data_IF_109986585649
#
_entry.id   IF_109986585649
#
_cell.length_a   1.000
_cell.length_b   1.000
_cell.length_c   1.000
_cell.angle_alpha   90.00
_cell.angle_beta   90.00
_cell.angle_gamma   90.00
#
_symmetry.space_group_name_H-M   'P 1'
#
loop_
_entity.id
_entity.type
_entity.pdbx_description
1 polymer ?
#
# COMPACT_ATOMS: atom_id res chain seq x y z
N UNK A 1 18.83 11.41 -12.29
CA UNK A 1 18.95 10.49 -11.24
C UNK A 1 17.93 11.06 -10.08
N UNK A 2 17.54 10.50 -9.46
CA UNK A 2 16.60 10.82 -8.54
C UNK A 2 16.84 10.67 -6.72
N UNK A 3 16.59 11.06 -6.08
CA UNK A 3 16.83 11.09 -4.92
C UNK A 3 15.46 10.05 -3.72
N UNK A 4 15.41 9.03 -3.55
CA UNK A 4 14.13 8.46 -2.81
C UNK A 4 14.14 8.45 -1.54
N UNK A 5 13.31 9.00 -1.26
CA UNK A 5 12.65 8.30 0.85
C UNK A 5 12.25 7.55 0.96
N UNK A 6 12.70 6.90 1.23
CA UNK A 6 11.59 5.11 1.72
C UNK A 6 11.18 5.35 2.96
N UNK A 7 10.07 5.33 3.06
CA UNK A 7 9.65 6.14 4.45
C UNK A 7 8.05 4.50 5.11
N UNK A 8 8.76 4.30 5.92
CA UNK A 8 8.09 3.15 6.51
C UNK A 8 7.87 3.16 7.90
N UNK A 9 5.89 3.04 8.37
CA UNK A 9 5.57 2.87 9.50
C UNK A 9 5.84 1.06 9.92
N UNK A 10 6.65 1.51 10.91
CA UNK A 10 6.88 -0.27 11.98
C UNK A 10 6.11 -0.39 13.33
N UNK A 11 5.08 -0.70 13.34
CA UNK A 11 4.37 -0.35 14.54
C UNK A 11 4.80 -1.64 15.45
N UNK A 12 5.15 -1.74 16.85
CA UNK A 12 6.23 -2.91 17.26
C UNK A 12 7.62 -2.79 16.80
N UNK A 13 8.01 -2.14 16.28
CA UNK A 13 9.68 -2.34 15.90
C UNK A 13 9.72 -3.53 14.29
N UNK A 14 8.46 -4.03 14.32
CA UNK A 14 8.77 -5.23 13.48
C UNK A 14 8.72 -5.34 12.03
N UNK A 15 9.10 -5.98 11.28
CA UNK A 15 8.79 -5.98 9.91
C UNK A 15 8.86 -7.47 9.10
N UNK A 16 8.47 -7.68 8.11
CA UNK A 16 8.30 -9.14 7.60
C UNK A 16 9.88 -9.25 6.89
N UNK A 17 10.41 -10.58 6.80
CA UNK A 17 11.68 -10.76 6.62
C UNK A 17 11.22 -10.52 4.58
N UNK A 18 10.51 -10.96 4.25
CA UNK A 18 10.29 -10.40 2.09
C UNK A 18 10.49 -8.96 1.97
N UNK A 19 9.83 -8.41 3.07
CA UNK A 19 10.07 -6.64 3.01
C UNK A 19 11.41 -6.46 3.27
N UNK A 20 12.21 -6.66 4.08
CA UNK A 20 13.70 -6.77 4.28
C UNK A 20 14.57 -6.93 2.93
N UNK A 21 13.77 -7.68 2.76
CA UNK A 21 14.67 -8.57 0.98
C UNK A 21 14.64 -7.91 -0.41
N UNK A 22 13.17 -7.66 0.08
CA UNK A 22 13.22 -6.43 -1.18
C UNK A 22 13.42 -5.28 -1.11
N UNK A 23 13.94 -4.48 0.11
CA UNK A 23 14.32 -3.30 0.32
C UNK A 23 15.86 -2.95 0.10
N UNK A 24 15.91 -4.10 0.67
CA UNK A 24 17.59 -4.43 0.08
C UNK A 24 17.65 -4.42 -1.38
N UNK A 25 17.23 -5.25 -2.14
CA UNK A 25 17.37 -5.73 -3.73
C UNK A 25 17.06 -3.67 -4.04
N UNK A 26 16.19 -3.33 -3.54
CA UNK A 26 15.74 -2.01 -4.19
C UNK A 26 16.93 -0.90 -3.76
N UNK A 27 17.40 -1.02 -2.57
CA UNK A 27 18.67 0.18 -2.33
C UNK A 27 19.94 -0.34 -3.43
N UNK A 28 19.93 -1.80 -3.80
CA UNK A 28 20.81 -2.10 -4.67
C UNK A 28 20.92 -1.43 -6.10
N UNK A 29 19.50 -1.79 -6.48
CA UNK A 29 19.28 -1.60 -7.94
C UNK A 29 19.11 0.05 -8.09
N UNK A 30 18.74 0.58 -7.48
CA UNK A 30 18.34 2.14 -7.66
C UNK A 30 19.74 2.79 -7.26
N UNK A 31 21.13 2.39 -6.61
CA UNK A 31 22.05 2.69 -6.67
C UNK A 31 22.71 2.70 -7.49
N UNK A 32 22.88 1.52 -8.28
CA UNK A 32 23.57 0.81 -9.66
C UNK A 32 22.91 1.54 -10.99
N UNK A 33 21.96 2.14 -10.43
CA UNK A 33 20.69 2.75 -11.91
C UNK A 33 21.37 4.52 -11.37
N UNK A 34 22.46 4.93 -10.39
CA UNK A 34 22.65 5.73 -10.39
C UNK A 34 21.73 7.00 -9.25
N UNK A 35 20.65 6.61 -8.92
CA UNK A 35 19.64 7.10 -7.93
C UNK A 35 19.91 6.68 -6.39
N UNK A 36 19.63 8.15 -5.67
CA UNK A 36 20.02 7.74 -4.33
C UNK A 36 18.78 7.30 -3.49
N UNK A 37 19.04 6.76 -2.67
CA UNK A 37 17.79 6.27 -1.84
C UNK A 37 18.66 6.29 -0.23
N UNK A 38 17.46 7.15 0.74
CA UNK A 38 17.38 7.52 1.85
C UNK A 38 16.35 6.17 2.96
N UNK A 39 16.36 5.49 4.32
CA UNK A 39 15.69 5.19 4.57
C UNK A 39 15.39 5.60 5.60
N UNK A 40 13.75 5.80 5.98
CA UNK A 40 13.24 6.16 7.34
C UNK A 40 12.16 5.22 7.95
N UNK A 41 12.29 5.00 8.85
CA UNK A 41 11.49 3.74 9.96
C UNK A 41 10.76 4.02 11.12
N UNK A 42 9.39 4.68 11.26
CA UNK A 42 9.10 4.54 12.34
C UNK A 42 8.53 3.90 13.26
N UNK A 43 9.13 3.59 14.71
CA UNK A 43 8.32 2.64 15.52
C UNK A 43 7.82 3.40 16.90
N UNK A 44 7.09 2.17 16.88
CA UNK A 44 6.08 2.08 18.34
C UNK A 44 5.00 3.67 18.10
N UNK A 45 4.74 4.07 16.94
CA UNK A 45 3.53 5.05 16.84
C UNK A 45 2.24 4.57 16.43
N UNK A 46 1.49 4.47 16.96
CA UNK A 46 -0.14 3.15 16.83
C UNK A 46 -0.60 4.16 15.98
N UNK A 47 -0.87 5.77 15.92
CA UNK A 47 -1.74 6.33 15.35
C UNK A 47 -1.46 6.96 13.96
N UNK A 48 -1.06 6.05 12.92
CA UNK A 48 -1.30 5.98 11.72
C UNK A 48 -0.89 7.00 10.66
N UNK A 49 -1.93 7.98 11.03
CA UNK A 49 -2.03 9.65 10.37
C UNK A 49 -0.66 10.18 10.80
N UNK A 50 -0.61 9.91 12.42
CA UNK A 50 0.19 10.82 12.96
C UNK A 50 1.96 10.46 12.55
N UNK A 51 1.92 9.02 12.48
CA UNK A 51 2.96 8.80 11.74
C UNK A 51 3.86 8.92 10.45
N UNK A 52 2.73 8.71 9.47
CA UNK A 52 2.93 9.30 8.29
C UNK A 52 2.66 10.92 8.06
N UNK A 53 2.74 11.67 8.89
CA UNK A 53 2.80 13.07 8.78
C UNK A 53 4.09 13.35 9.63
N UNK A 54 4.79 12.55 10.62
CA UNK A 54 5.95 12.74 11.12
C UNK A 54 6.81 12.37 10.06
N UNK A 55 7.04 11.32 9.56
CA UNK A 55 7.54 10.94 7.99
C UNK A 55 7.93 11.94 7.01
N UNK A 56 6.52 12.42 6.88
CA UNK A 56 6.46 13.63 5.46
C UNK A 56 7.10 14.79 6.31
N UNK A 57 6.86 15.01 7.30
CA UNK A 57 7.72 16.05 7.90
C UNK A 57 9.56 16.20 7.59
N UNK A 58 9.68 14.69 8.25
CA UNK A 58 11.32 14.59 8.23
C UNK A 58 11.92 14.39 6.27
N UNK A 59 10.87 14.33 5.53
CA UNK A 59 10.91 13.90 4.41
C UNK A 59 11.40 15.80 3.35
N UNK A 60 10.23 16.22 4.22
CA UNK A 60 10.74 17.65 3.84
C UNK A 60 11.43 18.37 4.60
N UNK A 61 12.26 18.24 5.51
CA UNK A 61 13.33 18.76 5.81
C UNK A 61 14.40 18.18 4.82
N UNK A 62 14.62 17.19 4.26
CA UNK A 62 15.50 16.71 3.53
C UNK A 62 15.64 17.13 1.90
N UNK A 63 16.63 16.53 1.03
CA UNK A 63 16.55 17.12 -0.48
C UNK A 63 16.04 16.43 -0.97
N UNK A 64 15.15 14.93 -0.90
CA UNK A 64 14.66 13.87 -1.55
C UNK A 64 13.94 14.58 -2.66
N UNK A 65 13.56 13.76 -3.77
CA UNK A 65 13.08 14.13 -4.89
C UNK A 65 11.85 13.84 -4.85
N UNK A 66 11.38 12.58 -3.85
CA UNK A 66 10.29 11.19 -4.28
C UNK A 66 10.38 10.92 -2.56
N UNK A 67 8.78 10.81 -2.02
CA UNK A 67 9.12 10.29 -0.91
C UNK A 67 8.19 8.68 -1.29
N UNK A 68 8.55 7.83 -0.75
CA UNK A 68 8.40 6.63 -1.44
C UNK A 68 7.50 5.38 -0.04
N UNK A 69 6.14 5.77 0.46
CA UNK A 69 6.07 4.97 0.93
C UNK A 69 5.87 3.78 0.77
N UNK A 70 6.42 2.60 1.62
CA UNK A 70 6.17 0.91 1.96
C UNK A 70 5.90 0.64 3.25
N UNK A 71 4.96 -0.72 3.38
CA UNK A 71 4.52 -0.72 4.23
C UNK A 71 5.04 -1.89 4.72
N UNK A 72 6.10 -2.31 5.90
CA UNK A 72 6.51 -3.18 6.58
C UNK A 72 6.31 -4.50 6.13
N UNK A 73 5.32 -5.06 5.44
CA UNK A 73 4.77 -6.41 4.82
C UNK A 73 4.67 -6.56 3.94
N UNK A 74 4.79 -5.74 3.15
CA UNK A 74 4.95 -5.64 1.47
C UNK A 74 6.19 -6.62 0.59
N UNK A 75 5.81 -7.12 -0.05
CA UNK A 75 6.82 -7.78 -0.80
C UNK A 75 6.83 -6.80 -2.38
N UNK A 76 8.00 -6.85 -3.21
CA UNK A 76 7.79 -6.23 -4.25
C UNK A 76 8.99 -6.79 -4.81
N UNK A 77 9.53 -5.70 -6.32
CA UNK A 77 10.31 -6.05 -6.98
C UNK A 77 11.12 -4.41 -7.31
N UNK A 78 12.14 -4.41 -7.31
CA UNK A 78 12.87 -3.38 -7.41
C UNK A 78 12.83 -2.95 -8.93
N UNK A 79 12.51 -3.46 -10.08
CA UNK A 79 12.02 -2.99 -11.68
C UNK A 79 10.92 -1.77 -11.40
N UNK A 80 9.94 -2.90 -10.46
CA UNK A 80 8.52 -1.79 -10.65
C UNK A 80 8.57 -0.40 -10.30
N UNK A 81 9.77 -0.29 -9.37
CA UNK A 81 10.16 1.04 -8.59
C UNK A 81 10.51 1.82 -9.56
N UNK A 82 11.58 1.64 -10.63
CA UNK A 82 12.09 1.96 -11.44
C UNK A 82 11.62 2.72 -12.30
N UNK A 83 10.30 1.55 -12.91
CA UNK A 83 9.69 1.81 -14.02
C UNK A 83 8.54 3.14 -13.55
N UNK A 84 7.85 2.98 -11.96
CA UNK A 84 7.38 4.20 -11.43
C UNK A 84 7.83 5.72 -11.79
N UNK A 85 9.28 5.49 -11.26
CA UNK A 85 9.85 6.26 -11.52
C UNK A 85 10.33 6.94 -12.94
N UNK A 86 10.38 6.25 -13.80
CA UNK A 86 10.29 6.62 -15.16
C UNK A 86 8.96 7.17 -15.90
N UNK A 87 7.89 6.56 -15.17
CA UNK A 87 6.44 7.17 -15.33
C UNK A 87 6.44 8.46 -15.01
N UNK A 88 6.86 9.07 -14.40
CA UNK A 88 7.28 10.46 -14.00
C UNK A 88 6.11 11.24 -13.63
N UNK A 89 4.80 10.75 -12.87
CA UNK A 89 4.00 10.80 -12.18
C UNK A 89 3.71 11.67 -11.06
N UNK A 90 2.86 12.55 -10.40
CA UNK A 90 2.98 12.90 -9.41
C UNK A 90 2.80 12.20 -8.18
N UNK A 91 1.74 11.47 -8.26
CA UNK A 91 1.36 10.36 -7.10
C UNK A 91 1.08 8.47 -8.03
N UNK A 92 1.79 7.31 -7.51
CA UNK A 92 1.85 6.18 -8.51
C UNK A 92 2.28 5.57 -7.86
N UNK A 93 1.35 4.42 -7.58
CA UNK A 93 1.35 3.44 -6.47
C UNK A 93 0.86 1.84 -6.99
N UNK A 94 1.05 1.30 -6.39
CA UNK A 94 1.06 -0.38 -6.70
C UNK A 94 0.20 -0.86 -6.37
N UNK A 95 -0.84 -1.57 -7.19
CA UNK A 95 -2.33 -2.22 -6.52
C UNK A 95 -1.84 -3.45 -5.55
N UNK A 96 -2.45 -3.52 -4.09
CA UNK A 96 -1.42 -4.97 -3.55
C UNK A 96 -3.27 -5.41 -2.89
N UNK A 97 -2.82 -6.72 -2.92
CA UNK A 97 -4.18 -7.47 -1.97
C UNK A 97 -3.87 -7.23 -0.42
N UNK A 98 -5.78 -7.42 -0.41
CA UNK A 98 -5.59 -7.33 1.46
C UNK A 98 -5.61 -8.55 1.49
N UNK A 99 -5.35 -8.61 3.12
CA UNK A 99 -5.42 -9.76 3.80
C UNK A 99 -6.35 -10.52 4.27
N UNK A 100 -7.20 -11.03 3.14
CA UNK A 100 -8.64 -11.71 3.31
C UNK A 100 -8.03 -12.84 2.08
N UNK A 101 -9.14 -13.85 2.67
CA UNK A 101 -9.64 -14.88 1.65
C UNK A 101 -11.26 -15.25 1.80
N UNK A 102 -11.44 -15.04 0.43
CA UNK A 102 -12.91 -14.99 -0.16
C UNK A 102 -13.20 -16.53 -0.71
N UNK A 103 -13.10 -17.54 0.28
CA UNK A 103 -13.29 -18.52 -0.02
C UNK A 103 -14.66 -18.99 -1.40
N UNK A 104 -15.52 -18.35 -1.17
CA UNK A 104 -16.30 -18.14 -2.31
C UNK A 104 -16.30 -17.77 -3.55
N UNK A 105 -15.56 -16.85 -3.21
CA UNK A 105 -14.37 -16.60 -4.99
C UNK A 105 -13.53 -17.23 -5.51
N UNK A 106 -12.99 -18.18 -4.61
CA UNK A 106 -11.84 -18.88 -4.76
C UNK A 106 -12.98 -20.13 -5.41
N UNK A 107 -13.98 -20.75 -4.74
CA UNK A 107 -14.68 -21.94 -5.24
C UNK A 107 -15.54 -21.47 -6.57
N UNK A 108 -16.12 -20.09 -7.05
CA UNK A 108 -16.31 -19.74 -8.60
C UNK A 108 -15.27 -20.13 -9.35
N UNK A 109 -13.88 -19.22 -9.16
CA UNK A 109 -12.32 -19.30 -9.67
C UNK A 109 -12.36 -20.88 -10.24
N UNK A 110 -12.54 -21.87 -9.43
CA UNK A 110 -12.44 -22.91 -9.47
C UNK A 110 -13.69 -24.00 -10.57
N UNK A 111 -14.61 -23.31 -10.22
CA UNK A 111 -15.71 -24.15 -11.46
C UNK A 111 -15.62 -23.22 -12.45
N UNK A 112 -15.05 -21.75 -12.65
CA UNK A 112 -14.83 -21.33 -14.03
C UNK A 112 -13.69 -21.49 -14.88
N UNK A 113 -13.26 -23.17 -14.17
CA UNK A 113 -11.33 -23.22 -14.47
C UNK A 113 -10.60 -23.09 -15.24
N UNK A 114 -10.41 -21.49 -13.88
CA UNK A 114 -9.56 -20.71 -13.63
C UNK A 114 -8.04 -21.41 -13.07
N UNK A 115 -6.90 -21.21 -13.78
CA UNK A 115 -5.43 -22.16 -13.37
C UNK A 115 -5.20 -21.26 -11.92
N UNK A 116 -4.77 -20.16 -11.85
CA UNK A 116 -4.16 -18.85 -10.92
C UNK A 116 -5.17 -18.45 -9.69
N UNK A 117 -5.71 -19.73 -8.77
CA UNK A 117 -6.31 -19.34 -7.85
C UNK A 117 -6.02 -18.72 -6.62
N UNK A 118 -4.63 -18.03 -6.33
CA UNK A 118 -4.02 -17.27 -5.62
C UNK A 118 -4.57 -15.47 -6.21
N UNK A 119 -5.05 -15.35 -7.90
CA UNK A 119 -5.05 -14.18 -8.09
C UNK A 119 -6.95 -13.79 -7.93
N UNK A 120 -7.74 -14.83 -7.23
CA UNK A 120 -8.93 -14.88 -7.16
C UNK A 120 -9.10 -14.92 -5.36
N UNK A 121 -8.17 -14.64 -4.82
CA UNK A 121 -8.66 -15.17 -3.42
C UNK A 121 -9.54 -13.58 -2.73
N UNK A 122 -8.96 -12.65 -3.15
CA UNK A 122 -9.90 -11.20 -2.32
C UNK A 122 -9.60 -10.05 -3.56
N UNK A 123 -9.61 -8.98 -2.30
CA UNK A 123 -10.11 -7.80 -3.02
C UNK A 123 -8.46 -7.40 -3.16
N UNK A 124 -8.79 -5.95 -3.80
CA UNK A 124 -7.20 -4.79 -3.82
C UNK A 124 -7.84 -3.84 -3.56
N UNK A 125 -6.66 -3.23 -2.69
CA UNK A 125 -6.58 -2.18 -2.42
C UNK A 125 -6.39 -0.66 -3.26
N UNK A 126 -7.47 -0.30 -3.90
CA UNK A 126 -7.19 0.68 -4.82
C UNK A 126 -9.27 0.82 -5.44
N UNK A 127 -9.54 2.36 -5.10
CA UNK A 127 -10.20 2.59 -6.22
C UNK A 127 -10.22 3.57 -7.30
N UNK A 128 -11.25 2.68 -8.63
CA UNK A 128 -11.33 3.39 -9.34
C UNK A 128 -12.09 4.07 -9.70
N UNK A 129 -11.86 4.91 -10.61
CA UNK A 129 -12.79 6.12 -11.08
C UNK A 129 -14.07 5.34 -11.97
N UNK A 130 -15.22 6.04 -11.24
CA UNK A 130 -16.70 5.65 -11.57
C UNK A 130 -16.89 6.59 -12.38
N UNK A 131 -16.29 6.33 -13.66
CA UNK A 131 -16.52 6.85 -14.91
C UNK A 131 -17.95 5.87 -15.66
N UNK A 132 -18.90 5.79 -15.76
CA UNK A 132 -20.53 4.98 -16.20
C UNK A 132 -19.91 4.09 -17.38
N UNK A 133 -19.04 2.86 -17.11
CA UNK A 133 -18.25 2.38 -18.39
C UNK A 133 -17.11 1.43 -17.51
N UNK A 134 -17.07 0.39 -18.20
CA UNK A 134 -15.82 -0.78 -17.73
C UNK A 134 -14.45 0.12 -18.06
N UNK A 135 -13.82 0.33 -17.13
CA UNK A 135 -12.61 0.65 -16.86
C UNK A 135 -11.59 -0.17 -17.39
N UNK A 136 -11.22 -0.02 -18.45
CA UNK A 136 -9.55 -0.80 -19.16
C UNK A 136 -8.80 -0.75 -18.49
N UNK A 137 -8.11 -1.53 -17.45
CA UNK A 137 -6.77 -1.20 -16.90
C UNK A 137 -5.56 -2.36 -17.85
N UNK A 138 -5.09 -1.41 -18.48
CA UNK A 138 -3.39 -2.01 -19.65
C UNK A 138 -2.53 -2.24 -18.46
N UNK A 139 -1.96 -4.07 -18.23
CA UNK A 139 -0.65 -4.06 -17.44
C UNK A 139 0.45 -3.09 -17.77
N UNK A 140 0.52 -2.47 -19.11
CA UNK A 140 1.94 -2.13 -19.52
C UNK A 140 1.98 -0.37 -19.20
N UNK A 141 0.85 0.15 -18.42
CA UNK A 141 0.04 1.97 -18.50
C UNK A 141 -0.03 1.91 -17.34
N UNK A 142 0.25 3.51 -16.69
CA UNK A 142 -0.31 3.86 -15.02
C UNK A 142 -1.80 4.27 -16.02
N UNK A 143 -2.29 3.71 -15.01
CA UNK A 143 -4.10 3.73 -14.99
C UNK A 143 -4.35 4.93 -13.86
N UNK A 144 -5.08 5.37 -13.97
CA UNK A 144 -5.79 7.24 -13.30
C UNK A 144 -6.99 6.08 -12.47
N UNK A 145 -6.87 6.60 -11.20
CA UNK A 145 -7.42 6.00 -10.44
C UNK A 145 -7.99 7.08 -9.28
N UNK A 146 -9.25 6.58 -8.75
CA UNK A 146 -9.49 7.74 -7.06
C UNK A 146 -8.76 7.86 -6.36
N UNK A 147 -8.40 6.84 -5.64
CA UNK A 147 -7.59 6.29 -4.34
C UNK A 147 -6.50 5.19 -4.04
N UNK A 148 -5.79 5.30 -4.03
CA UNK A 148 -4.48 4.22 -3.74
C UNK A 148 -4.07 3.83 -2.15
N UNK A 149 -4.32 2.88 -1.36
CA UNK A 149 -3.12 2.77 -0.01
C UNK A 149 -1.76 3.12 0.05
N UNK A 150 -1.47 3.83 0.68
CA UNK A 150 0.01 3.69 1.00
C UNK A 150 0.95 2.85 0.94
N UNK A 151 0.38 2.26 1.15
CA UNK A 151 1.12 0.78 1.27
C UNK A 151 2.66 0.73 0.14
N UNK A 152 2.27 1.11 -0.85
CA UNK A 152 3.10 1.06 -1.71
C UNK A 152 2.58 2.20 -2.69
N UNK A 153 3.67 3.06 -2.66
CA UNK A 153 3.15 4.47 -3.02
C UNK A 153 4.27 5.61 -3.26
N UNK A 154 4.57 6.32 -4.57
CA UNK A 154 5.41 6.70 -4.94
C UNK A 154 5.13 8.35 -4.99
N UNK A 155 5.54 9.51 -4.50
CA UNK A 155 4.91 10.61 -4.41
C UNK A 155 6.08 11.90 -4.33
N UNK A 156 5.80 12.74 -5.32
CA UNK A 156 6.96 13.85 -5.83
C UNK A 156 6.45 14.98 -4.59
N UNK A 157 7.79 14.98 -4.57
CA UNK A 157 7.96 16.53 -3.19
C UNK A 157 7.03 17.44 -3.64
N UNK A 158 7.06 18.07 -4.70
CA UNK A 158 5.89 19.04 -5.31
C UNK A 158 4.56 19.30 -5.20
N UNK A 159 4.14 17.69 -4.83
CA UNK A 159 3.03 17.59 -4.49
C UNK A 159 2.09 18.01 -3.04
N UNK A 160 3.65 17.75 -1.96
CA UNK A 160 3.41 17.88 -0.79
C UNK A 160 3.80 19.73 -0.75
N UNK A 161 4.64 20.32 -1.31
CA UNK A 161 4.62 21.70 -1.68
C UNK A 161 3.28 22.17 -1.55
N UNK A 162 3.33 22.12 -3.04
CA UNK A 162 1.67 22.21 -3.34
C UNK A 162 0.41 22.17 -2.25
N UNK A 163 0.37 21.05 -1.72
CA UNK A 163 -0.79 20.81 -1.09
C UNK A 163 -0.79 21.59 0.52
N UNK A 164 1.07 21.98 0.90
CA UNK A 164 0.98 23.39 1.96
C UNK A 164 -0.33 23.99 2.39
N UNK A 165 -0.65 24.60 0.75
CA UNK A 165 -1.79 26.22 0.71
C UNK A 165 -3.21 25.30 1.36
N UNK A 166 -3.41 24.34 1.69
CA UNK A 166 -4.43 23.96 2.13
C UNK A 166 -4.74 22.88 2.93
N UNK A 167 -3.45 22.29 3.37
CA UNK A 167 -3.53 21.82 4.84
C UNK A 167 -3.33 22.11 6.26
N UNK A 168 -4.10 21.60 6.75
CA UNK A 168 -4.08 22.44 8.15
C UNK A 168 -2.60 21.65 9.13
N UNK A 169 -2.23 22.73 10.31
CA UNK A 169 -0.72 22.85 10.75
C UNK A 169 -1.13 22.02 12.34
N UNK A 170 -0.76 21.19 12.50
CA UNK A 170 -0.55 21.05 14.25
C UNK A 170 1.01 20.80 14.84
N UNK A 171 0.80 21.48 16.59
CA UNK A 171 2.03 21.17 17.13
C UNK A 171 2.54 19.67 17.43
N UNK A 172 3.42 19.42 17.08
CA UNK A 172 4.06 17.95 17.54
C UNK A 172 3.94 17.95 18.96
N UNK A 173 3.66 16.65 19.47
CA UNK A 173 3.77 16.46 21.24
C UNK A 173 4.43 14.60 21.54
N UNK A 174 4.95 13.99 20.04
CA UNK A 174 5.72 13.20 20.26
C UNK A 174 7.42 13.51 21.06
N UNK A 175 7.96 13.02 21.97
CA UNK A 175 9.00 13.15 22.58
C UNK A 175 10.49 12.52 21.63
N UNK A 176 10.26 11.61 20.74
CA UNK A 176 11.38 11.37 19.78
C UNK A 176 11.21 12.68 18.60
N UNK A 177 10.35 13.48 18.38
CA UNK A 177 10.78 14.28 17.70
C UNK A 177 10.71 15.60 18.28
N UNK A 178 11.02 17.32 17.74
CA UNK A 178 11.12 18.19 18.72
C UNK A 178 9.75 18.84 19.13
N UNK A 179 9.18 18.69 20.35
CA UNK A 179 8.50 19.07 20.63
C UNK A 179 7.99 20.77 20.68
N UNK A 180 6.33 20.43 20.53
CA UNK A 180 6.07 22.13 19.68
C UNK A 180 6.14 22.44 18.09
N UNK A 181 6.89 21.72 17.29
CA UNK A 181 7.43 21.61 15.80
C UNK A 181 5.67 21.39 15.39
N UNK A 182 5.69 22.98 14.31
CA UNK A 182 4.50 22.64 13.31
C UNK A 182 5.12 22.05 12.79
N UNK A 183 3.80 21.00 12.37
CA UNK A 183 3.64 19.72 11.59
C UNK A 183 2.39 20.27 10.07
N UNK A 184 2.32 19.95 9.12
CA UNK A 184 1.28 19.53 8.40
C UNK A 184 0.32 18.19 8.35
N UNK A 185 -0.27 18.15 8.36
CA UNK A 185 -1.44 16.90 8.81
C UNK A 185 -1.86 16.34 7.14
N UNK A 186 -1.62 16.25 6.66
CA UNK A 186 -1.31 15.85 5.19
C UNK A 186 -1.92 14.39 5.32
N UNK A 187 -1.90 13.43 6.27
CA UNK A 187 -2.82 12.66 6.46
C UNK A 187 -3.72 12.50 7.31
N UNK A 188 -5.42 12.43 7.34
CA UNK A 188 -6.23 12.70 8.41
C UNK A 188 -7.36 11.56 7.75
N UNK A 189 -7.86 11.54 8.94
CA UNK A 189 -8.98 10.61 9.27
C UNK A 189 -10.64 11.17 9.04
N UNK A 190 -11.02 12.24 8.33
CA UNK A 190 -12.19 12.84 8.40
C UNK A 190 -13.55 12.14 8.07
N UNK A 191 -14.39 12.72 8.64
CA UNK A 191 -15.81 12.15 8.05
C UNK A 191 -15.59 13.02 6.77
N UNK A 192 -16.22 12.44 5.43
CA UNK A 192 -16.90 12.98 4.57
C UNK A 192 -17.89 13.98 4.39
N UNK A 193 -17.94 14.93 3.93
CA UNK A 193 -19.03 15.75 4.07
C UNK A 193 -20.46 15.65 3.08
N UNK A 194 -19.49 15.32 1.67
CA UNK A 194 -20.92 14.78 0.72
C UNK A 194 -21.51 13.24 0.86
N UNK A 195 -20.43 12.59 1.44
CA UNK A 195 -20.76 10.59 1.38
C UNK A 195 -21.18 10.53 3.05
N UNK A 196 -21.00 11.37 4.00
CA UNK A 196 -20.76 10.87 5.32
C UNK A 196 -19.74 9.26 5.71
N UNK A 197 -19.13 9.45 5.37
CA UNK A 197 -17.97 7.87 5.22
C UNK A 197 -16.68 8.74 6.10
N UNK A 198 -16.50 7.97 6.83
CA UNK A 198 -15.07 7.69 7.59
C UNK A 198 -14.27 7.23 6.50
N UNK A 199 -12.91 8.40 6.30
CA UNK A 199 -12.01 8.75 5.14
C UNK A 199 -11.05 7.56 6.12
N UNK A 200 -10.22 6.89 5.48
CA UNK A 200 -8.49 6.34 5.74
C UNK A 200 -8.23 7.80 5.52
N UNK A 201 -7.05 7.53 5.74
CA UNK A 201 -5.45 8.45 5.83
C UNK A 201 -5.08 8.78 4.38
N UNK A 202 -4.75 7.46 3.56
CA UNK A 202 -4.65 7.38 2.06
C UNK A 202 -5.71 7.54 1.40
N UNK A 203 -6.45 7.23 1.61
CA UNK A 203 -7.70 7.36 0.50
C UNK A 203 -7.93 9.26 0.70
N UNK A 204 -8.03 9.73 1.81
CA UNK A 204 -8.40 11.41 2.37
C UNK A 204 -7.11 12.05 1.47
N UNK A 205 -5.57 11.71 1.58
CA UNK A 205 -4.70 12.39 0.68
C UNK A 205 -4.21 12.22 -0.91
N UNK A 206 -5.22 11.35 -1.04
CA UNK A 206 -5.88 11.02 -2.38
C UNK A 206 -6.93 11.98 -2.72
N UNK A 207 -7.96 11.95 -2.26
CA UNK A 207 -8.62 13.07 -2.35
C UNK A 207 -8.50 14.39 -2.53
N UNK A 208 -8.08 14.80 -1.61
CA UNK A 208 -7.74 16.56 -1.51
C UNK A 208 -6.65 16.67 -2.68
N UNK A 209 -5.26 15.90 -2.86
CA UNK A 209 -4.97 16.24 -4.11
C UNK A 209 -5.89 16.18 -5.48
N UNK A 210 -6.34 15.91 -5.81
CA UNK A 210 -7.41 15.53 -6.68
C UNK A 210 -8.50 16.56 -6.77
N UNK A 211 -9.21 16.99 -5.63
CA UNK A 211 -9.86 17.87 -5.29
C UNK A 211 -9.31 19.41 -5.80
N UNK A 212 -8.19 19.57 -5.75
CA UNK A 212 -7.36 20.04 -6.39
C UNK A 212 -6.07 20.88 -7.53
N UNK A 213 -7.20 19.64 -8.49
CA UNK A 213 -7.11 19.50 -9.49
C UNK A 213 -5.47 18.24 -9.93
N UNK A 214 -5.13 17.65 -8.90
CA UNK A 214 -4.18 16.91 -9.11
C UNK A 214 -4.28 15.22 -9.58
N UNK A 215 -3.97 14.67 -9.95
CA UNK A 215 -4.01 13.34 -10.58
C UNK A 215 -3.05 12.15 -9.56
N UNK A 216 -4.20 11.05 -9.18
CA UNK A 216 -3.31 9.96 -8.92
C UNK A 216 -3.57 8.23 -10.10
N UNK A 217 -2.26 7.83 -9.98
CA UNK A 217 -1.96 6.74 -10.64
C UNK A 217 -1.81 5.44 -10.18
N UNK A 218 -2.14 4.34 -10.77
CA UNK A 218 -2.16 3.24 -10.67
C UNK A 218 -1.13 2.98 -11.07
N UNK A 219 -0.07 1.96 -10.58
CA UNK A 219 0.57 1.23 -11.41
C UNK A 219 0.58 -0.39 -11.99
N UNK A 220 0.15 -1.16 -13.15
CA UNK A 220 -0.84 -2.35 -12.95
C UNK A 220 -0.08 -2.87 -12.81
N UNK A 221 1.52 -2.83 -13.39
CA UNK A 221 2.91 -3.67 -13.65
C UNK A 221 3.10 -4.70 -12.61
N UNK A 222 2.98 -3.54 -11.31
CA UNK A 222 3.44 -3.92 -9.91
C UNK A 222 2.88 -5.42 -9.54
N UNK A 223 3.48 -6.18 -9.38
CA UNK A 223 3.64 -7.91 -8.66
C UNK A 223 3.45 -7.26 -7.20
N UNK A 224 2.44 -7.09 -6.60
CA UNK A 224 2.87 -6.91 -4.87
C UNK A 224 2.51 -8.42 -4.14
N UNK A 225 2.93 -8.82 -2.93
CA UNK A 225 2.33 -9.12 -1.96
C UNK A 225 2.42 -8.43 -0.65
N UNK A 226 1.38 -8.95 -0.12
CA UNK A 226 1.03 -8.37 1.35
C UNK A 226 0.94 -9.59 2.57
N UNK A 227 2.08 -9.68 3.21
CA UNK A 227 2.13 -10.87 4.59
C UNK A 227 1.16 -10.29 5.33
N UNK A 228 0.56 -11.46 5.75
CA UNK A 228 -0.42 -11.14 7.22
C UNK A 228 -0.10 -12.60 7.56
N UNK A 229 -1.12 -12.40 8.88
CA UNK A 229 -1.04 -13.18 9.82
C UNK A 229 -2.10 -14.34 9.25
N UNK A 230 -2.33 -15.45 9.48
CA UNK A 230 -3.72 -16.33 9.12
C UNK A 230 -3.41 -17.50 10.27
N UNK A 231 -5.23 -17.49 10.50
CA UNK A 231 -5.65 -18.76 11.60
C UNK A 231 -5.89 -20.25 10.60
N UNK A 232 -5.01 -21.46 10.46
CA UNK A 232 -5.31 -22.33 10.47
C UNK A 232 -6.21 -22.82 10.91
N UNK A 233 -7.49 -23.10 10.68
CA UNK A 233 -8.55 -23.96 11.34
C UNK A 233 -9.22 -25.22 10.66
N UNK A 234 -9.60 -25.96 11.20
CA UNK A 234 -9.92 -27.38 10.54
C UNK A 234 -10.03 -28.47 11.44
N UNK A 235 -11.04 -29.83 11.27
CA UNK A 235 -11.08 -30.95 12.19
C UNK A 235 -11.05 -31.82 11.01
N UNK A 236 -10.38 -33.16 11.76
CA UNK A 236 -10.20 -34.05 11.00
C UNK A 236 -11.52 -34.84 10.65
N UNK A 237 -12.50 -34.91 11.35
CA UNK A 237 -13.76 -34.95 11.02
C UNK A 237 -14.99 -33.74 10.66
N UNK A 238 -15.13 -33.65 9.93
CA UNK A 238 -16.45 -32.19 9.40
C UNK A 238 -17.41 -32.44 10.36
N UNK A 239 -17.71 -31.69 11.21
CA UNK A 239 -19.06 -31.93 11.82
C UNK A 239 -20.95 -31.09 11.11
N UNK A 240 -20.64 -31.32 9.65
CA UNK A 240 -21.89 -31.25 8.28
C UNK A 240 -21.74 -32.26 7.75
N UNK A 241 -20.70 -32.96 7.44
CA UNK A 241 -21.19 -34.32 6.46
C UNK A 241 -21.39 -35.20 6.95
N UNK A 242 -22.47 -36.19 6.51
CA UNK A 242 -22.69 -37.08 7.00
C UNK A 242 -21.54 -38.02 6.52
N UNK A 243 -21.45 -39.00 7.36
CA UNK A 243 -20.45 -39.94 7.33
C UNK A 243 -20.70 -40.87 6.53
N UNK A 244 -20.70 -41.29 5.09
CA UNK A 244 -21.07 -42.28 4.14
C UNK A 244 -20.12 -43.41 4.49
N UNK A 245 -20.48 -44.04 4.61
CA UNK A 245 -19.76 -45.45 5.00
C UNK A 245 -19.31 -46.04 3.87
N UNK A 246 -18.95 -45.40 2.59
CA UNK A 246 -19.02 -46.32 1.46
C UNK A 246 -17.27 -46.22 1.09
N UNK A 247 -16.79 -47.27 0.64
CA UNK A 247 -15.25 -47.76 0.94
C UNK A 247 -14.70 -47.07 0.06
N UNK A 248 -13.55 -46.49 0.32
CA UNK A 248 -12.28 -45.78 -0.44
C UNK A 248 -11.69 -45.17 -0.01
N UNK A 249 -10.33 -45.80 -0.19
CA UNK A 249 -9.13 -45.23 0.19
C UNK A 249 -8.67 -43.72 0.70
N UNK A 250 -9.00 -43.71 2.32
CA UNK A 250 -8.17 -43.05 3.03
C UNK A 250 -6.88 -42.06 2.97
N UNK A 251 -6.38 -41.15 2.85
CA UNK A 251 -5.02 -40.57 2.48
C UNK A 251 -4.56 -41.61 4.00
N UNK A 252 -3.06 -42.65 3.75
CA UNK A 252 -2.56 -42.82 5.23
C UNK A 252 -1.87 -41.92 5.43
N UNK A 253 -1.63 -42.19 6.51
CA UNK A 253 -1.31 -41.33 7.91
C UNK A 253 -0.04 -42.22 8.22
N UNK A 254 1.30 -40.86 7.53
CA UNK A 254 2.56 -41.41 7.97
C UNK A 254 3.02 -40.80 9.27
#
# INVERSE_FOLDING_TARGET
>A
MAHVFVATPMYGGMCSGIYVQSLLNLITNLSSAGHKVACSFMFNESLIPRGRNNLTHQFLKGDADYLFWIDADIKFRPQDVLRMIEADKDIIGGIYPKKEINWAQVKQAVNDGKENLANHTGSFVVNLINNQGNVVVRRDEPCEVAALGTGFMLVKRSVFEKMKEYTPIYKNDMTAYKPGEEIYAFFETPIDPESGRLLSEDYHFCHQWRKHGGTVYAAPWCELGHMGSYIFEGTLVPTTDPVTTGGGNGPAVA
#
